data_IF_725925926581
#
_entry.id   IF_725925926581
#
_cell.length_a   1.000
_cell.length_b   1.000
_cell.length_c   1.000
_cell.angle_alpha   90.00
_cell.angle_beta   90.00
_cell.angle_gamma   90.00
#
_symmetry.space_group_name_H-M   'P 1'
#
loop_
_entity.id
_entity.type
_entity.pdbx_description
1 polymer ?
#
# COMPACT_ATOMS: atom_id res chain seq x y z
N UNK A 1 0.40 -4.15 10.62
CA UNK A 1 0.55 -4.31 11.87
C UNK A 1 2.27 -3.29 12.27
N UNK A 2 1.55 -2.54 13.54
CA UNK A 2 2.70 -1.94 14.01
C UNK A 2 3.72 -2.62 14.18
N UNK A 3 5.28 -2.26 14.23
CA UNK A 3 6.52 -2.70 14.66
C UNK A 3 6.18 -3.34 16.01
N UNK A 4 6.55 -4.56 17.20
CA UNK A 4 6.48 -4.96 18.44
C UNK A 4 7.27 -3.62 19.11
N UNK A 5 6.54 -3.36 20.11
CA UNK A 5 7.36 -2.70 20.92
C UNK A 5 8.07 -3.12 21.24
N UNK A 6 9.40 -3.08 21.45
CA UNK A 6 10.39 -3.80 22.37
C UNK A 6 10.38 -3.74 23.73
N UNK A 7 10.75 -4.99 24.30
CA UNK A 7 10.07 -5.07 25.53
C UNK A 7 10.92 -4.14 27.30
N UNK A 8 11.67 -3.16 26.55
CA UNK A 8 12.41 -2.76 27.77
C UNK A 8 13.05 -1.10 26.59
N UNK A 9 12.00 -0.42 26.76
CA UNK A 9 12.77 0.47 26.26
C UNK A 9 11.97 1.91 27.03
N UNK A 10 12.57 3.09 27.91
CA UNK A 10 12.43 4.27 27.97
C UNK A 10 11.23 4.94 27.30
N UNK A 11 10.21 5.85 28.24
CA UNK A 11 9.22 6.17 27.76
C UNK A 11 9.32 7.49 26.43
N UNK A 12 10.00 6.79 25.51
CA UNK A 12 10.30 7.62 24.40
C UNK A 12 8.85 8.61 24.10
N UNK A 13 9.36 10.28 24.05
CA UNK A 13 8.66 11.28 23.63
C UNK A 13 7.57 10.83 22.45
N UNK A 14 6.18 11.58 22.44
CA UNK A 14 5.21 11.20 21.18
C UNK A 14 5.79 11.90 19.87
N UNK A 15 6.65 12.49 20.19
CA UNK A 15 7.07 13.43 18.86
C UNK A 15 8.38 12.56 18.40
N UNK A 16 9.39 12.32 19.16
CA UNK A 16 10.53 11.18 19.31
C UNK A 16 10.13 10.12 18.26
N UNK A 17 8.77 9.30 18.31
CA UNK A 17 8.29 8.36 17.74
C UNK A 17 7.19 9.26 16.50
N UNK A 18 7.36 10.02 16.66
CA UNK A 18 6.31 10.72 15.19
C UNK A 18 7.69 10.89 13.83
N UNK A 19 8.93 11.67 14.93
CA UNK A 19 9.74 11.80 13.48
C UNK A 19 10.50 10.73 13.33
N UNK A 20 10.58 9.57 14.45
CA UNK A 20 11.08 8.16 13.84
C UNK A 20 10.43 7.65 12.53
N UNK A 21 9.10 7.76 12.82
CA UNK A 21 7.68 7.00 11.90
C UNK A 21 8.04 7.42 10.83
N UNK A 22 7.71 8.64 10.79
CA UNK A 22 7.74 9.50 9.59
C UNK A 22 8.75 9.73 8.41
N UNK A 23 10.12 9.78 9.08
CA UNK A 23 11.58 9.71 8.61
C UNK A 23 11.68 8.41 8.25
N UNK A 24 12.03 6.94 9.04
CA UNK A 24 11.68 5.74 8.93
C UNK A 24 10.57 5.47 7.36
N UNK A 25 8.98 6.37 7.71
CA UNK A 25 8.36 5.96 6.25
C UNK A 25 8.67 6.64 4.92
N UNK A 26 9.44 7.45 5.07
CA UNK A 26 10.69 8.40 3.69
C UNK A 26 11.30 7.74 3.29
N UNK A 27 12.34 7.10 4.11
CA UNK A 27 13.27 6.11 3.84
C UNK A 27 13.33 4.99 2.99
N UNK A 28 12.28 4.24 3.86
CA UNK A 28 11.43 3.30 2.95
C UNK A 28 10.98 3.52 1.44
N UNK A 29 10.22 3.85 1.69
CA UNK A 29 10.25 5.00 0.10
C UNK A 29 10.88 5.43 -1.44
N UNK A 30 11.90 6.12 -0.65
CA UNK A 30 13.78 6.65 -1.36
C UNK A 30 13.74 4.66 -1.63
N UNK A 31 14.47 4.13 -0.96
CA UNK A 31 14.59 3.00 -1.15
C UNK A 31 13.72 1.86 -2.01
N UNK A 32 12.44 1.89 -1.98
CA UNK A 32 11.72 0.66 -2.47
C UNK A 32 10.74 1.60 -3.55
N UNK A 33 10.97 3.13 -3.42
CA UNK A 33 9.76 3.76 -4.97
C UNK A 33 10.40 2.94 -5.69
N UNK A 34 11.37 2.38 -6.76
CA UNK A 34 12.03 2.08 -7.95
C UNK A 34 10.52 0.95 -8.57
N UNK A 35 10.37 -0.41 -7.27
CA UNK A 35 9.94 -1.15 -7.11
C UNK A 35 8.13 -0.72 -7.02
N UNK A 36 7.60 -0.21 -6.96
CA UNK A 36 6.58 0.79 -7.21
C UNK A 36 6.64 0.60 -8.59
N UNK A 37 6.57 1.71 -8.58
CA UNK A 37 7.29 1.98 -10.27
C UNK A 37 6.98 0.90 -11.69
N UNK A 38 7.98 -0.09 -11.34
CA UNK A 38 8.27 -0.92 -12.12
C UNK A 38 7.01 -1.92 -12.13
N UNK A 39 6.32 -2.35 -10.86
CA UNK A 39 4.88 -2.53 -10.74
C UNK A 39 3.85 -2.04 -11.56
N UNK A 40 3.44 -0.92 -10.96
CA UNK A 40 2.72 0.07 -12.00
C UNK A 40 3.06 0.10 -13.71
N UNK A 41 3.97 0.34 -13.78
CA UNK A 41 3.95 0.45 -15.77
C UNK A 41 3.96 -0.74 -15.99
N UNK A 42 4.22 -1.93 -15.68
CA UNK A 42 3.71 -3.93 -15.83
C UNK A 42 2.23 -3.67 -15.65
N UNK A 43 1.35 -3.00 -14.42
CA UNK A 43 0.27 -3.22 -14.18
C UNK A 43 -0.71 -3.12 -15.37
N UNK A 44 0.15 -1.43 -15.89
CA UNK A 44 -0.59 -0.42 -16.93
C UNK A 44 -0.57 -0.87 -18.36
N UNK A 45 0.37 -1.80 -18.53
CA UNK A 45 0.99 -2.54 -19.59
C UNK A 45 -0.43 -3.70 -20.42
N UNK A 46 -0.48 -3.26 -21.39
CA UNK A 46 -1.77 -3.98 -22.73
C UNK A 46 -1.04 -5.39 -22.82
N UNK A 47 0.50 -5.20 -23.03
CA UNK A 47 1.35 -5.71 -24.17
C UNK A 47 1.80 -7.19 -23.33
N UNK A 48 1.72 -8.24 -24.82
CA UNK A 48 2.66 -9.65 -23.91
C UNK A 48 3.66 -9.17 -23.87
N UNK A 49 4.32 -9.45 -22.46
CA UNK A 49 5.38 -9.51 -22.17
C UNK A 49 6.54 -10.66 -21.87
N UNK A 50 7.31 -11.00 -23.16
CA UNK A 50 7.49 -12.44 -23.02
C UNK A 50 9.30 -12.48 -23.69
N UNK A 51 9.65 -11.36 -23.97
CA UNK A 51 10.60 -11.29 -23.82
C UNK A 51 12.16 -9.88 -22.65
N UNK A 52 12.86 -10.08 -22.40
CA UNK A 52 13.73 -9.27 -21.72
C UNK A 52 14.13 -7.76 -22.38
N UNK A 53 14.28 -8.05 -23.96
CA UNK A 53 13.79 -6.28 -24.14
C UNK A 53 12.15 -5.65 -24.52
N UNK A 54 11.31 -6.60 -24.03
CA UNK A 54 9.70 -5.93 -24.00
C UNK A 54 9.72 -5.70 -22.08
N UNK A 55 10.84 -6.58 -21.68
CA UNK A 55 10.17 -6.39 -20.26
C UNK A 55 11.02 -4.98 -19.63
N UNK A 56 12.36 -4.91 -20.43
CA UNK A 56 12.76 -3.58 -20.24
C UNK A 56 12.68 -2.41 -21.11
N UNK A 57 11.95 -2.72 -21.63
CA UNK A 57 10.99 -1.31 -22.44
C UNK A 57 9.87 -1.04 -22.05
N UNK A 58 9.15 -1.69 -21.40
CA UNK A 58 8.02 -2.06 -20.54
C UNK A 58 8.73 -0.84 -19.12
N UNK A 59 9.38 -1.42 -18.57
CA UNK A 59 10.31 -0.92 -17.08
C UNK A 59 10.75 1.04 -17.26
N UNK A 60 11.35 0.92 -18.32
CA UNK A 60 12.20 1.85 -18.53
C UNK A 60 11.47 2.83 -19.37
N UNK A 61 10.53 3.18 -20.44
CA UNK A 61 9.88 3.31 -21.58
C UNK A 61 11.11 3.94 -22.29
N UNK A 62 11.20 5.53 -22.24
CA UNK A 62 11.65 5.73 -23.63
C UNK A 62 13.42 6.03 -23.05
N UNK A 63 13.78 5.62 -21.68
CA UNK A 63 15.31 5.38 -21.29
C UNK A 63 15.39 3.46 -21.27
N UNK A 64 15.36 2.77 -21.81
CA UNK A 64 15.17 1.29 -22.43
C UNK A 64 16.74 1.32 -23.02
N UNK A 65 17.15 2.02 -23.60
CA UNK A 65 18.46 1.85 -23.85
C UNK A 65 19.38 2.60 -23.75
N UNK A 66 18.94 3.36 -22.24
CA UNK A 66 19.99 4.44 -21.80
C UNK A 66 20.82 3.83 -21.03
N UNK A 67 21.67 4.27 -20.11
CA UNK A 67 22.95 4.06 -19.31
C UNK A 67 21.67 3.71 -18.07
N UNK A 68 22.93 2.91 -17.21
CA UNK A 68 21.94 2.03 -15.83
C UNK A 68 21.59 3.38 -14.88
N UNK A 69 22.91 3.83 -14.72
CA UNK A 69 21.85 5.49 -14.30
C UNK A 69 21.13 5.87 -14.32
N UNK A 70 20.75 6.62 -15.80
CA UNK A 70 19.54 7.18 -16.07
C UNK A 70 18.19 6.01 -15.94
N UNK A 71 18.40 4.93 -16.30
CA UNK A 71 17.65 4.07 -15.96
C UNK A 71 16.69 3.71 -14.38
N UNK A 72 18.07 4.10 -13.73
CA UNK A 72 17.82 3.41 -11.97
C UNK A 72 16.39 5.14 -11.76
N UNK A 73 17.42 6.52 -12.06
CA UNK A 73 16.44 8.03 -11.90
C UNK A 73 15.20 7.91 -12.50
N UNK A 74 14.70 6.99 -13.60
CA UNK A 74 13.39 6.93 -14.26
C UNK A 74 12.61 6.09 -13.83
N UNK A 75 13.25 5.42 -12.66
CA UNK A 75 12.61 5.00 -11.48
C UNK A 75 11.94 5.67 -10.60
N UNK A 76 11.86 6.99 -10.35
CA UNK A 76 11.57 7.77 -9.01
C UNK A 76 10.53 8.96 -9.45
N UNK A 77 9.56 8.83 -10.49
CA UNK A 77 8.88 9.74 -11.13
C UNK A 77 7.49 9.55 -9.99
N UNK A 78 7.00 10.87 -9.59
CA UNK A 78 5.88 10.28 -8.47
C UNK A 78 6.00 9.83 -7.06
N UNK A 79 7.67 10.57 -6.76
CA UNK A 79 8.17 9.85 -5.49
C UNK A 79 7.69 10.91 -4.53
N UNK A 80 7.40 12.25 -4.94
CA UNK A 80 6.71 13.26 -3.94
C UNK A 80 5.02 12.90 -3.29
N UNK A 81 4.59 12.94 -4.52
CA UNK A 81 3.34 12.62 -4.27
C UNK A 81 3.03 10.79 -3.31
N UNK A 82 4.05 10.20 -3.73
CA UNK A 82 3.81 8.76 -2.74
C UNK A 82 4.10 8.64 -1.58
N UNK A 83 5.43 10.02 -1.04
CA UNK A 83 5.34 10.46 -0.04
C UNK A 83 4.34 11.19 0.82
N UNK A 84 3.61 12.43 -0.04
CA UNK A 84 2.39 12.65 0.88
C UNK A 84 1.38 12.08 0.69
N UNK A 85 0.93 11.07 -0.03
CA UNK A 85 0.04 10.40 0.42
C UNK A 85 0.15 9.26 1.38
N UNK A 86 1.40 8.15 1.38
CA UNK A 86 1.98 7.83 2.69
C UNK A 86 1.77 8.34 3.73
N UNK A 87 2.24 9.77 4.42
CA UNK A 87 2.20 10.34 5.36
C UNK A 87 0.79 10.50 5.97
N UNK A 88 0.12 11.04 4.98
CA UNK A 88 -1.32 11.43 5.05
C UNK A 88 -2.35 9.78 5.05
N UNK A 89 -2.06 8.91 4.70
CA UNK A 89 -2.62 7.87 4.50
C UNK A 89 -2.38 7.28 5.94
N UNK A 90 -1.02 7.33 6.41
CA UNK A 90 -0.70 7.22 7.98
C UNK A 90 -1.54 7.76 9.13
N UNK A 91 -1.61 9.28 8.91
CA UNK A 91 -2.11 10.29 9.63
C UNK A 91 -3.86 9.63 10.00
N UNK A 92 -4.43 9.80 8.46
CA UNK A 92 -5.69 9.18 8.49
C UNK A 92 -5.91 7.49 9.33
N UNK A 93 -5.15 6.82 8.78
CA UNK A 93 -5.58 5.39 9.55
C UNK A 93 -5.20 5.18 10.91
N UNK A 94 -4.06 5.75 11.37
CA UNK A 94 -3.76 5.97 12.59
C UNK A 94 -4.80 6.70 13.79
N UNK A 95 -5.00 7.84 13.21
CA UNK A 95 -6.12 8.97 14.03
C UNK A 95 -7.30 8.25 13.70
N UNK A 96 -7.81 7.98 12.53
CA UNK A 96 -9.28 7.72 12.35
C UNK A 96 -9.81 5.99 13.05
N UNK A 97 -8.92 5.30 12.56
CA UNK A 97 -9.22 3.55 13.19
C UNK A 97 -9.32 3.39 14.76
N UNK A 98 -8.87 4.38 15.64
CA UNK A 98 -9.34 3.92 17.08
C UNK A 98 -10.62 4.60 17.15
N UNK A 99 -10.83 5.94 16.71
CA UNK A 99 -12.60 6.77 16.54
C UNK A 99 -13.40 5.55 15.95
N UNK A 100 -13.37 4.84 14.83
CA UNK A 100 -14.41 4.19 13.97
C UNK A 100 -14.24 2.42 14.96
N UNK A 101 -13.23 2.38 15.85
CA UNK A 101 -13.12 1.19 16.35
C UNK A 101 -14.40 1.51 17.73
N UNK A 102 -14.03 2.50 18.36
CA UNK A 102 -14.48 2.42 19.90
C UNK A 102 -16.18 3.31 19.56
N UNK A 103 -16.70 3.72 18.60
CA UNK A 103 -17.74 3.89 18.39
C UNK A 103 -18.54 2.62 17.71
N UNK A 104 -17.71 1.80 17.18
CA UNK A 104 -18.66 0.93 16.90
C UNK A 104 -18.62 -0.35 17.67
N UNK A 105 -17.75 -0.22 18.51
CA UNK A 105 -17.24 -0.99 20.35
C UNK A 105 -18.74 -0.41 21.05
N UNK A 106 -19.24 0.38 21.30
CA UNK A 106 -19.95 1.40 22.05
C UNK A 106 -21.45 1.22 21.59
N UNK A 107 -21.39 0.93 20.26
CA UNK A 107 -22.83 0.92 19.49
C UNK A 107 -23.44 -0.08 19.48
N UNK A 108 -22.23 -1.41 18.77
CA UNK A 108 -22.20 -2.60 18.22
C UNK A 108 -21.78 -3.51 18.67
N UNK A 109 -20.69 -3.23 19.81
CA UNK A 109 -20.53 -4.56 20.31
C UNK A 109 -21.06 -5.11 20.67
N UNK A 110 -21.81 -5.41 21.66
CA UNK A 110 -23.09 -6.69 22.17
C UNK A 110 -23.25 -7.60 20.95
N UNK A 111 -23.91 -6.88 19.63
CA UNK A 111 -24.68 -7.50 18.57
C UNK A 111 -23.38 -8.51 18.16
N UNK A 112 -22.00 -7.48 17.54
CA UNK A 112 -21.34 -8.71 17.07
C UNK A 112 -20.85 -9.58 17.95
N UNK A 113 -20.87 -9.36 19.62
CA UNK A 113 -20.31 -10.73 20.02
C UNK A 113 -21.81 -12.01 20.22
N UNK A 114 -22.51 -11.51 20.40
CA UNK A 114 -24.04 -12.13 20.02
C UNK A 114 -23.83 -12.51 19.02
N UNK A 115 -23.57 -12.25 17.70
CA UNK A 115 -23.45 -12.92 16.57
C UNK A 115 -22.56 -13.64 16.62
N UNK A 116 -21.73 -13.52 16.57
CA UNK A 116 -20.13 -14.46 16.44
C UNK A 116 -19.62 -14.97 17.51
N UNK A 117 -19.93 -14.86 18.97
CA UNK A 117 -19.27 -15.18 20.05
C UNK A 117 -18.10 -14.06 20.30
N UNK A 118 -17.83 -14.40 21.64
CA UNK A 118 -17.25 -12.96 22.10
C UNK A 118 -15.70 -12.62 21.43
N UNK A 119 -14.74 -13.97 21.18
CA UNK A 119 -13.62 -13.68 20.27
C UNK A 119 -13.76 -13.18 19.02
N UNK A 120 -14.37 -14.09 18.19
CA UNK A 120 -14.63 -13.68 16.51
C UNK A 120 -15.63 -12.36 16.18
N UNK A 121 -16.39 -11.60 17.19
CA UNK A 121 -17.36 -10.44 17.36
C UNK A 121 -16.19 -9.77 17.50
N UNK A 122 -15.30 -9.55 18.66
CA UNK A 122 -14.37 -8.71 18.56
C UNK A 122 -13.14 -8.33 17.00
N UNK A 123 -13.19 -9.89 16.78
CA UNK A 123 -12.00 -9.51 15.53
C UNK A 123 -12.70 -9.53 14.24
N UNK A 124 -14.25 -9.64 14.11
CA UNK A 124 -14.81 -8.70 12.88
C UNK A 124 -15.38 -7.54 13.16
N UNK A 125 -15.63 -6.89 14.18
CA UNK A 125 -15.56 -5.33 14.25
C UNK A 125 -14.74 -4.50 14.63
N UNK A 126 -13.28 -5.24 14.88
CA UNK A 126 -12.13 -4.55 14.60
C UNK A 126 -11.87 -4.56 12.89
N UNK A 127 -12.24 -5.81 12.56
CA UNK A 127 -12.08 -5.97 10.62
C UNK A 127 -13.00 -4.77 9.78
N UNK A 128 -14.11 -4.44 10.95
CA UNK A 128 -15.33 -3.05 10.24
C UNK A 128 -15.11 -2.33 10.17
N UNK A 129 -14.05 -1.75 11.31
CA UNK A 129 -13.79 -0.09 11.68
C UNK A 129 -12.19 -0.36 10.44
N UNK A 130 -11.63 -1.03 10.48
CA UNK A 130 -10.17 -0.84 9.55
C UNK A 130 -10.89 -1.53 8.00
N UNK A 131 -11.61 -1.54 7.89
CA UNK A 131 -12.34 -1.48 6.43
C UNK A 131 -13.31 -0.63 6.42
N UNK A 132 -14.03 0.07 6.83
CA UNK A 132 -14.56 1.98 7.08
C UNK A 132 -13.09 2.78 6.94
N UNK A 133 -12.64 2.63 7.50
CA UNK A 133 -11.03 3.72 7.38
C UNK A 133 -10.29 3.60 5.87
N UNK A 134 -10.54 2.20 5.51
CA UNK A 134 -9.53 1.99 4.12
C UNK A 134 -10.35 1.90 3.32
N UNK A 135 -11.79 2.41 3.39
CA UNK A 135 -12.73 2.84 2.21
C UNK A 135 -12.23 4.03 2.49
N UNK A 136 -12.96 4.43 3.84
CA UNK A 136 -11.91 6.56 3.63
C UNK A 136 -11.01 6.95 2.85
N UNK A 137 -10.27 6.24 2.59
CA UNK A 137 -8.96 5.95 1.84
C UNK A 137 -8.76 6.74 0.39
N UNK A 138 -10.26 6.88 -0.27
CA UNK A 138 -10.99 7.75 -1.16
C UNK A 138 -10.38 9.15 -1.47
N UNK A 139 -10.40 9.65 0.44
CA UNK A 139 -10.15 11.18 0.73
C UNK A 139 -8.40 11.35 -0.31
N UNK A 140 -7.78 10.43 -0.22
CA UNK A 140 -6.84 10.63 -0.57
C UNK A 140 -6.43 10.19 -2.13
N UNK A 141 -6.55 9.91 -3.08
CA UNK A 141 -7.17 9.56 -4.41
C UNK A 141 -6.55 10.31 -5.05
N UNK A 142 -6.66 11.51 -5.11
CA UNK A 142 -5.92 12.66 -5.82
C UNK A 142 -4.16 12.37 -5.86
N UNK A 143 -3.28 12.21 -4.70
CA UNK A 143 -2.03 11.97 -4.39
C UNK A 143 -2.09 10.65 -5.04
N UNK A 144 -2.68 9.58 -4.81
CA UNK A 144 -2.66 8.32 -5.88
C UNK A 144 -2.75 8.35 -7.28
N UNK A 145 -4.37 9.10 -7.52
CA UNK A 145 -3.61 9.77 -9.18
C UNK A 145 -2.60 10.13 -9.76
N UNK A 146 -2.47 11.57 -8.73
CA UNK A 146 -1.04 12.01 -9.61
C UNK A 146 0.19 11.08 -9.28
N UNK A 147 0.61 10.41 -8.43
CA UNK A 147 1.51 9.34 -8.34
C UNK A 147 1.43 8.57 -9.23
N UNK A 148 0.31 7.87 -9.72
CA UNK A 148 0.26 6.74 -11.23
C UNK A 148 0.54 6.96 -12.13
N UNK A 149 0.09 8.40 -12.52
CA UNK A 149 0.28 9.03 -13.60
C UNK A 149 1.30 10.25 -13.67
N UNK A 150 2.56 9.79 -12.92
CA UNK A 150 3.83 10.42 -12.97
C UNK A 150 4.57 8.82 -13.44
N UNK A 151 4.48 7.78 -12.75
CA UNK A 151 5.16 6.38 -13.04
C UNK A 151 4.64 5.77 -14.05
N UNK A 152 3.33 6.00 -14.96
CA UNK A 152 3.01 5.52 -15.93
C UNK A 152 2.67 5.94 -17.10
N UNK A 153 2.32 7.53 -16.77
CA UNK A 153 2.17 8.71 -18.07
C UNK A 153 1.98 10.03 -17.76
N UNK A 154 3.57 10.28 -17.90
CA UNK A 154 3.99 11.20 -17.79
C UNK A 154 3.75 12.57 -19.03
N UNK A 155 3.26 12.19 -19.72
CA UNK A 155 2.60 12.86 -20.87
C UNK A 155 1.47 13.81 -20.32
N UNK A 156 0.53 13.14 -19.34
CA UNK A 156 -0.21 13.80 -18.65
C UNK A 156 -0.26 14.97 -17.87
N UNK A 157 0.89 15.18 -17.57
CA UNK A 157 1.46 16.17 -16.90
C UNK A 157 2.35 17.53 -18.01
N UNK A 158 2.32 16.88 -18.67
CA UNK A 158 2.68 17.95 -20.07
C UNK A 158 2.71 19.33 -20.60
N UNK A 159 3.28 20.05 -20.11
CA UNK A 159 2.96 21.74 -19.87
C UNK A 159 1.82 22.30 -18.87
N UNK A 160 1.72 21.36 -17.44
CA UNK A 160 0.55 21.40 -17.11
C UNK A 160 0.84 21.39 -15.15
N UNK A 161 1.49 22.58 -14.28
CA UNK A 161 1.73 22.44 -13.15
C UNK A 161 0.65 21.41 -12.18
N UNK A 162 1.21 21.17 -11.40
CA UNK A 162 -0.05 20.51 -10.17
C UNK A 162 -1.02 21.43 -9.56
N UNK A 163 -1.26 22.32 -9.69
CA UNK A 163 -2.35 23.39 -9.27
C UNK A 163 -2.98 23.40 -10.11
N UNK A 164 -2.43 23.56 -11.49
CA UNK A 164 -3.61 23.57 -12.59
C UNK A 164 -3.93 22.38 -12.82
N UNK A 165 -3.88 20.92 -12.90
CA UNK A 165 -4.34 19.55 -13.04
C UNK A 165 -4.94 19.53 -11.57
N UNK A 166 -4.95 20.34 -10.52
CA UNK A 166 -6.20 19.77 -9.75
C UNK A 166 -7.24 20.89 -9.96
N UNK A 167 -7.07 22.34 -10.45
CA UNK A 167 -8.21 23.02 -11.14
C UNK A 167 -8.82 22.49 -12.08
N UNK A 168 -8.26 22.42 -13.10
CA UNK A 168 -8.84 21.88 -14.27
C UNK A 168 -9.49 20.31 -13.98
N UNK A 169 -8.99 19.12 -13.60
CA UNK A 169 -9.48 18.19 -13.31
C UNK A 169 -10.59 17.85 -12.38
N UNK A 170 -10.18 18.53 -11.26
CA UNK A 170 -11.18 18.37 -10.00
C UNK A 170 -12.11 17.44 -9.21
N UNK A 171 -12.96 16.61 -9.57
CA UNK A 171 -13.17 15.55 -9.01
C UNK A 171 -12.94 13.99 -9.82
N UNK A 172 -12.63 14.46 -10.83
CA UNK A 172 -11.68 13.88 -11.66
C UNK A 172 -10.63 12.81 -11.67
N UNK A 173 -9.88 13.17 -10.19
CA UNK A 173 -9.02 12.62 -9.63
C UNK A 173 -9.78 11.84 -8.72
N UNK A 174 -10.73 11.54 -8.36
CA UNK A 174 -11.40 10.46 -7.25
C UNK A 174 -11.32 9.21 -8.55
N UNK A 175 -11.12 9.33 -9.91
CA UNK A 175 -11.45 8.00 -10.90
C UNK A 175 -10.68 6.86 -9.92
N UNK A 176 -11.28 5.67 -10.08
CA UNK A 176 -11.28 4.29 -9.28
C UNK A 176 -11.39 4.34 -7.83
N UNK A 177 -12.62 5.52 -7.60
CA UNK A 177 -12.44 5.15 -5.84
C UNK A 177 -13.60 3.92 -5.61
N UNK A 178 -14.57 3.34 -6.57
CA UNK A 178 -14.86 2.30 -6.62
C UNK A 178 -13.73 1.17 -6.60
N UNK A 179 -13.11 1.18 -7.11
CA UNK A 179 -12.25 0.16 -7.48
C UNK A 179 -11.12 -0.24 -5.67
N UNK A 180 -10.91 1.45 -5.64
CA UNK A 180 -9.72 1.30 -4.40
C UNK A 180 -10.83 0.89 -3.38
N UNK A 181 -11.98 1.65 -3.25
CA UNK A 181 -13.08 0.65 -2.06
C UNK A 181 -12.91 -0.96 -2.01
N UNK A 182 -13.45 -1.47 -3.15
CA UNK A 182 -13.22 -3.16 -3.33
C UNK A 182 -12.10 -3.50 -3.16
N UNK A 183 -10.69 -3.30 -3.54
CA UNK A 183 -9.82 -3.43 -2.93
C UNK A 183 -9.59 -3.30 -1.73
N UNK A 184 -9.33 -2.49 -0.96
CA UNK A 184 -9.08 -2.34 0.20
C UNK A 184 -9.74 -3.12 1.28
N UNK A 185 -11.16 -3.52 1.30
CA UNK A 185 -11.70 -4.36 2.12
C UNK A 185 -11.31 -5.81 1.98
N UNK A 186 -10.96 -6.87 1.05
CA UNK A 186 -10.56 -8.16 0.38
C UNK A 186 -9.51 -8.23 0.47
N UNK A 187 -8.37 -7.26 0.56
CA UNK A 187 -6.71 -7.38 0.77
C UNK A 187 -6.67 -6.91 2.40
N UNK A 188 -7.08 -6.81 3.39
CA UNK A 188 -7.36 -6.66 4.35
C UNK A 188 -7.84 -7.75 5.33
N UNK A 189 -8.50 -8.29 4.54
CA UNK A 189 -9.20 -9.59 4.94
C UNK A 189 -8.24 -10.70 4.99
N UNK A 190 -7.60 -10.66 3.76
CA UNK A 190 -6.33 -11.67 3.47
C UNK A 190 -5.39 -11.01 4.38
N UNK A 191 -4.89 -10.20 4.54
CA UNK A 191 -3.46 -9.34 5.24
C UNK A 191 -3.83 -10.35 6.69
N UNK A 192 -5.09 -9.96 7.48
CA UNK A 192 -5.00 -10.58 8.83
C UNK A 192 -5.38 -12.31 8.64
N UNK A 193 -6.19 -12.41 7.78
CA UNK A 193 -6.15 -13.86 7.73
C UNK A 193 -4.79 -15.03 7.52
N UNK A 194 -4.29 -14.50 6.75
CA UNK A 194 -2.97 -14.76 6.20
C UNK A 194 -2.03 -14.93 7.14
N UNK A 195 -1.75 -14.02 8.31
CA UNK A 195 -1.46 -13.78 9.72
C UNK A 195 -1.51 -14.29 10.51
N UNK A 196 -2.97 -14.43 10.83
CA UNK A 196 -3.79 -15.97 12.10
C UNK A 196 -3.38 -17.09 11.23
N UNK A 197 -3.06 -17.56 10.11
CA UNK A 197 -3.41 -18.90 9.58
C UNK A 197 -1.63 -19.13 9.71
N UNK A 198 -1.00 -18.12 9.79
CA UNK A 198 0.70 -18.40 10.13
C UNK A 198 0.89 -18.83 11.54
N UNK A 199 0.22 -17.52 12.44
CA UNK A 199 0.21 -17.82 13.67
C UNK A 199 -0.23 -19.52 14.14
N UNK A 200 -1.59 -19.73 14.09
CA UNK A 200 -2.04 -20.50 14.61
C UNK A 200 -1.83 -21.78 13.81
N UNK A 201 -1.42 -22.14 12.51
CA UNK A 201 -1.39 -23.50 11.97
C UNK A 201 0.23 -23.66 11.58
N UNK A 202 0.81 -22.87 11.61
CA UNK A 202 2.52 -23.23 11.02
C UNK A 202 3.22 -22.97 12.47
N UNK A 203 2.76 -22.14 13.48
CA UNK A 203 3.37 -22.10 14.65
C UNK A 203 2.99 -22.54 16.07
N UNK A 204 1.88 -22.70 15.75
CA UNK A 204 0.99 -23.70 16.79
C UNK A 204 0.89 -22.58 17.68
N UNK A 205 0.35 -21.46 17.52
CA UNK A 205 -0.04 -20.16 18.42
C UNK A 205 -1.08 -20.46 19.06
N UNK A 206 -1.83 -20.64 20.24
CA UNK A 206 -2.93 -20.68 20.94
C UNK A 206 -3.21 -18.68 21.57
N UNK A 207 -1.82 -18.30 21.75
CA UNK A 207 -2.54 -17.09 22.30
C UNK A 207 -1.26 -16.02 21.13
N UNK A 208 -2.01 -15.07 20.59
CA UNK A 208 -0.96 -14.47 19.20
C UNK A 208 0.34 -13.39 19.82
N UNK A 209 -0.11 -12.81 21.10
CA UNK A 209 0.73 -12.19 21.94
C UNK A 209 2.14 -12.47 22.04
N UNK A 210 2.44 -13.58 22.26
CA UNK A 210 3.29 -14.28 22.95
C UNK A 210 4.03 -14.77 21.49
N UNK A 211 3.75 -14.68 20.64
CA UNK A 211 4.36 -15.05 19.41
C UNK A 211 6.01 -14.32 18.95
N UNK A 212 6.68 -15.10 19.03
CA UNK A 212 8.14 -14.47 18.76
C UNK A 212 8.12 -13.28 18.33
N UNK A 213 9.18 -12.38 18.40
CA UNK A 213 9.63 -11.37 17.10
C UNK A 213 9.83 -12.16 15.83
N UNK A 214 9.97 -13.33 15.47
CA UNK A 214 10.78 -14.22 14.08
C UNK A 214 9.41 -14.61 13.82
N UNK A 215 8.11 -15.14 14.77
CA UNK A 215 6.92 -15.50 14.20
C UNK A 215 6.37 -14.60 13.95
N UNK A 216 6.40 -13.01 14.69
CA UNK A 216 5.22 -12.32 13.71
C UNK A 216 6.15 -11.53 12.41
N UNK A 217 7.44 -11.77 12.34
CA UNK A 217 8.04 -11.46 10.92
C UNK A 217 7.32 -12.14 9.90
N UNK A 218 7.78 -13.69 9.55
CA UNK A 218 6.74 -14.77 9.07
C UNK A 218 5.48 -14.09 8.66
N UNK A 219 4.39 -14.46 9.62
CA UNK A 219 3.41 -14.24 10.11
C UNK A 219 2.99 -12.42 9.34
N UNK A 220 4.20 -11.79 9.66
CA UNK A 220 4.14 -10.55 8.66
C UNK A 220 3.71 -10.26 6.84
N UNK A 221 4.89 -11.29 7.19
CA UNK A 221 5.56 -11.73 5.48
C UNK A 221 4.13 -12.75 4.84
N UNK A 222 3.58 -13.46 5.07
CA UNK A 222 2.27 -14.58 5.29
C UNK A 222 1.50 -13.79 4.70
N UNK A 223 0.79 -12.69 5.56
CA UNK A 223 -0.47 -11.92 5.64
C UNK A 223 -0.38 -10.94 4.45
N UNK A 224 1.12 -10.29 3.90
CA UNK A 224 0.98 -9.12 3.38
C UNK A 224 0.90 -10.05 2.20
N UNK A 225 1.74 -11.12 1.77
CA UNK A 225 1.65 -11.67 0.20
C UNK A 225 -0.16 -12.22 0.18
N UNK A 226 -0.42 -12.78 1.16
CA UNK A 226 -1.73 -13.01 0.73
C UNK A 226 -2.78 -11.65 0.46
N UNK A 227 -2.59 -10.63 1.36
CA UNK A 227 -3.35 -9.20 0.76
C UNK A 227 -3.03 -8.70 -0.70
N UNK A 228 -1.51 -9.00 -1.15
CA UNK A 228 -1.22 -8.73 -2.56
C UNK A 228 -2.11 -9.66 -3.20
N UNK A 229 -2.08 -10.72 -3.29
CA UNK A 229 -2.25 -11.55 -4.10
C UNK A 229 -3.73 -11.32 -4.00
N UNK A 230 -4.64 -11.35 -3.27
CA UNK A 230 -6.03 -11.14 -3.05
C UNK A 230 -6.31 -9.79 -3.71
N UNK A 231 -5.88 -9.07 -3.65
CA UNK A 231 -5.74 -7.53 -3.68
C UNK A 231 -5.36 -7.04 -5.06
N UNK A 232 -4.62 -8.09 -6.25
CA UNK A 232 -3.55 -7.94 -7.25
C UNK A 232 -4.88 -7.70 -8.38
N UNK A 233 -6.22 -8.58 -8.72
CA UNK A 233 -6.95 -7.78 -9.90
C UNK A 233 -7.44 -6.82 -9.80
N UNK A 234 -8.01 -6.17 -8.85
CA UNK A 234 -8.02 -5.00 -8.29
C UNK A 234 -7.54 -3.46 -8.31
N UNK A 235 -6.29 -4.38 -7.90
CA UNK A 235 -5.41 -3.09 -7.83
C UNK A 235 -4.50 -2.73 -9.71
N UNK A 236 -4.49 -4.04 -10.34
CA UNK A 236 -4.40 -4.04 -12.02
C UNK A 236 -5.51 -3.27 -12.90
N UNK A 237 -6.57 -3.48 -12.69
CA UNK A 237 -8.15 -2.19 -12.87
C UNK A 237 -7.92 -1.25 -12.59
N UNK A 238 -7.84 -1.01 -11.34
CA UNK A 238 -7.76 0.50 -10.54
C UNK A 238 -6.52 1.03 -11.18
N UNK A 239 -5.15 0.76 -11.41
CA UNK A 239 -3.93 1.31 -11.99
C UNK A 239 -4.36 1.84 -13.57
N UNK A 240 -5.45 1.33 -14.00
CA UNK A 240 -5.57 1.24 -15.36
C UNK A 240 -6.47 2.35 -15.20
N UNK A 241 -7.15 2.33 -14.65
CA UNK A 241 -8.27 3.81 -14.72
C UNK A 241 -7.49 5.06 -14.55
N UNK A 242 -6.52 4.61 -13.59
CA UNK A 242 -6.09 5.84 -13.50
C UNK A 242 -5.19 6.64 -14.24
N UNK A 243 -4.61 5.36 -15.03
CA UNK A 243 -3.45 6.20 -16.00
C UNK A 243 -4.17 6.51 -16.80
N UNK A 244 -4.79 5.80 -17.82
CA UNK A 244 -6.19 6.56 -18.58
C UNK A 244 -5.93 8.35 -18.68
N UNK A 245 -5.94 9.09 -20.12
CA UNK A 245 -5.60 10.44 -20.17
C UNK A 245 -7.50 10.79 -19.28
N UNK A 246 -7.12 12.19 -19.06
CA UNK A 246 -8.10 12.81 -17.97
C UNK A 246 -9.35 12.94 -19.42
N UNK A 247 -8.92 13.33 -20.03
CA UNK A 247 -9.75 13.80 -21.07
C UNK A 247 -10.87 12.54 -21.93
N UNK A 248 -10.21 11.23 -21.98
CA UNK A 248 -10.66 10.09 -22.39
C UNK A 248 -10.60 8.95 -21.53
N UNK A 249 -11.46 8.99 -20.27
CA UNK A 249 -11.67 7.74 -18.84
C UNK A 249 -12.29 6.43 -19.87
N UNK A 250 -11.92 5.94 -19.08
CA UNK A 250 -12.64 4.19 -19.54
C UNK A 250 -13.04 3.80 -18.43
N UNK A 251 -14.61 3.13 -18.46
CA UNK A 251 -15.40 2.53 -17.19
C UNK A 251 -14.43 1.13 -16.73
N UNK A 252 -14.29 0.70 -15.30
CA UNK A 252 -13.29 -0.43 -14.75
C UNK A 252 -13.84 -1.22 -15.22
N UNK A 253 -15.54 -1.32 -15.48
CA UNK A 253 -16.02 -2.80 -16.01
C UNK A 253 -15.34 -2.93 -17.47
N UNK A 254 -15.47 -1.85 -18.04
CA UNK A 254 -14.76 -2.10 -19.59
C UNK A 254 -13.51 -2.61 -19.54
N UNK A 255 -12.49 -1.86 -18.75
CA UNK A 255 -11.10 -2.30 -18.82
C UNK A 255 -11.30 -3.75 -18.40
N UNK A 256 -11.95 -4.08 -17.28
CA UNK A 256 -12.23 -5.74 -16.77
C UNK A 256 -12.41 -6.56 -18.03
N UNK A 257 -13.70 -5.87 -19.08
CA UNK A 257 -14.08 -6.99 -20.01
C UNK A 257 -12.53 -6.88 -21.30
N UNK A 258 -12.16 -6.08 -21.49
CA UNK A 258 -11.00 -5.73 -21.98
C UNK A 258 -10.10 -6.73 -21.75
N UNK A 259 -9.35 -6.35 -20.89
CA UNK A 259 -8.36 -7.40 -19.96
C UNK A 259 -8.80 -9.09 -20.23
N UNK A 260 -10.20 -9.43 -19.68
CA UNK A 260 -10.30 -10.88 -20.19
C UNK A 260 -10.29 -11.29 -21.63
N UNK A 261 -10.97 -10.24 -22.44
CA UNK A 261 -10.98 -11.04 -23.50
C UNK A 261 -9.71 -10.76 -24.66
N UNK A 262 -8.63 -9.64 -24.30
CA UNK A 262 -7.44 -9.40 -24.91
C UNK A 262 -6.36 -9.93 -24.41
N UNK A 263 -6.16 -9.85 -23.23
CA UNK A 263 -5.33 -10.36 -22.22
C UNK A 263 -5.19 -11.60 -21.88
N UNK A 264 -6.30 -11.98 -21.46
CA UNK A 264 -6.38 -13.10 -20.23
C UNK A 264 -6.07 -13.17 -18.32
N UNK A 265 -6.27 -14.33 -18.30
CA UNK A 265 -6.41 -13.96 -16.76
C UNK A 265 -4.60 -13.54 -16.02
N UNK A 266 -3.89 -14.18 -16.69
CA UNK A 266 -3.03 -14.01 -16.15
C UNK A 266 -2.37 -12.19 -16.27
N UNK A 267 -2.99 -11.68 -16.76
CA UNK A 267 -3.11 -10.32 -16.96
C UNK A 267 -3.22 -9.13 -15.37
N UNK A 268 -4.18 -9.72 -15.05
CA UNK A 268 -5.03 -9.63 -13.57
C UNK A 268 -3.49 -9.60 -12.63
N UNK A 269 -2.47 -10.40 -12.92
CA UNK A 269 -1.61 -10.37 -11.65
C UNK A 269 -0.20 -9.41 -12.13
N UNK A 270 -0.36 -8.83 -13.19
CA UNK A 270 0.94 -7.83 -14.04
C UNK A 270 1.54 -7.13 -12.68
N UNK A 271 2.35 -7.04 -12.29
CA UNK A 271 3.35 -6.52 -11.21
C UNK A 271 3.29 -7.06 -9.71
N UNK A 272 2.84 -8.39 -9.77
CA UNK A 272 2.63 -8.95 -8.72
C UNK A 272 3.80 -9.42 -7.97
N UNK A 273 4.60 -9.97 -8.48
CA UNK A 273 6.07 -10.40 -9.03
C UNK A 273 7.09 -9.40 -8.10
N UNK A 274 6.96 -8.27 -8.24
CA UNK A 274 8.65 -7.34 -7.85
C UNK A 274 7.76 -6.93 -6.56
N UNK A 275 6.45 -6.82 -6.63
CA UNK A 275 5.79 -6.76 -5.36
C UNK A 275 5.99 -7.75 -4.19
N UNK A 276 5.63 -8.83 -4.29
CA UNK A 276 6.06 -10.00 -4.07
C UNK A 276 7.41 -10.00 -3.13
N UNK A 277 8.47 -10.27 -3.80
CA UNK A 277 10.59 -10.10 -3.76
C UNK A 277 10.69 -9.16 -2.80
N UNK A 278 9.55 -8.00 -2.81
CA UNK A 278 10.42 -7.40 -2.10
C UNK A 278 9.37 -6.65 -0.63
N UNK A 279 8.00 -8.14 -0.27
CA UNK A 279 7.52 -7.91 1.22
C UNK A 279 8.47 -8.15 1.98
N UNK A 280 9.22 -9.14 2.27
CA UNK A 280 10.61 -9.54 3.23
C UNK A 280 11.69 -8.18 3.21
N UNK A 281 12.36 -7.81 2.16
CA UNK A 281 13.30 -6.81 2.34
C UNK A 281 12.59 -5.55 2.52
N UNK A 282 11.57 -4.81 2.13
CA UNK A 282 10.78 -3.72 2.49
C UNK A 282 10.88 -4.09 4.27
N UNK A 283 10.00 -4.91 4.74
CA UNK A 283 9.91 -5.38 6.04
C UNK A 283 11.35 -4.96 6.92
N UNK A 284 12.10 -5.88 6.89
CA UNK A 284 13.37 -6.02 6.91
C UNK A 284 14.14 -4.61 7.28
N UNK A 285 14.00 -3.67 6.43
CA UNK A 285 14.65 -2.16 6.35
C UNK A 285 13.95 -1.38 6.97
N UNK A 286 12.14 -1.40 7.64
CA UNK A 286 11.35 -0.92 8.13
C UNK A 286 11.58 -0.53 9.33
N UNK A 287 11.88 -2.21 9.82
CA UNK A 287 12.60 -2.79 11.24
C UNK A 287 13.66 -1.92 11.41
N UNK A 288 14.90 -2.53 10.68
CA UNK A 288 15.88 -1.47 10.86
C UNK A 288 16.20 -0.09 11.43
N UNK A 289 15.51 0.48 10.30
CA UNK A 289 15.35 1.90 10.36
C UNK A 289 14.62 2.27 11.56
N UNK A 290 13.78 1.43 12.41
CA UNK A 290 12.77 1.60 13.60
C UNK A 290 13.79 1.15 14.93
N UNK A 291 14.56 0.16 14.50
CA UNK A 291 15.72 0.26 16.16
C UNK A 291 16.86 1.39 15.73
N UNK A 292 16.63 1.75 14.84
CA UNK A 292 18.19 2.62 14.97
C UNK A 292 17.51 4.14 14.61
N UNK A 293 16.85 4.57 14.05
CA UNK A 293 16.26 5.77 14.43
C UNK A 293 15.35 6.37 15.64
N UNK A 294 14.89 5.36 16.21
CA UNK A 294 13.76 6.06 16.98
C UNK A 294 14.65 6.40 18.26
N UNK A 295 15.80 5.17 18.71
CA UNK A 295 16.47 5.41 19.55
C UNK A 295 17.43 6.54 19.17
N UNK A 296 17.92 6.97 18.69
CA UNK A 296 18.80 8.10 17.56
C UNK A 296 18.07 9.63 18.00
N UNK A 297 16.76 9.64 17.73
CA UNK A 297 15.96 10.68 17.74
C UNK A 297 15.43 11.33 19.41
N UNK A 298 15.13 9.84 20.33
CA UNK A 298 15.12 10.37 21.58
C UNK A 298 16.24 10.72 22.44
N UNK A 299 17.41 10.01 21.77
CA UNK A 299 18.44 10.76 22.94
C UNK A 299 18.78 12.18 22.22
N UNK A 300 18.22 12.64 21.20
CA UNK A 300 18.57 14.00 20.39
C UNK A 300 17.92 14.68 20.97
N UNK A 301 16.49 14.79 21.27
CA UNK A 301 15.55 15.22 21.97
C UNK A 301 15.01 15.27 23.44
N UNK A 302 16.31 14.58 24.18
CA UNK A 302 16.51 14.33 25.63
C UNK A 302 17.58 14.99 25.83
N UNK A 303 18.71 15.31 24.86
CA UNK A 303 19.73 16.32 25.00
C UNK A 303 20.72 15.20 25.28
N UNK A 304 20.91 13.76 25.27
CA UNK A 304 22.19 13.19 25.86
C UNK A 304 22.78 12.32 24.27
#
# INVERSE_FOLDING_TARGET
MSPPVASKVEKETNFARLLGSGSAGISELAVFHPVDTIAKRLMSNESKVNTVAKFNAVIFKDKANASFGKKFVSLFPGLGYAAGYKVLQRIYKYGGQPIARDYLTQHYGSNFEKAFGKKTGKALLASTAGSLIGIGEIVLLPLDVLKIKRQTNPEAFRGRGVIKIVRDEGFGLYRGWGWTAARNAPGSFALFGGSAFTKEYLFGLQDYNKASWFQNFIASIAGSSASLIVSAPLDVIKTRIQNKNFDNPESGIRILTKMFRNEGIPAFFKGLVPKLLMTGPKLTFSFWLAQTLIPAFDNIIAGR
#
